data_IF_926089448717
#
_entry.id   IF_926089448717
#
_cell.length_a   1.000
_cell.length_b   1.000
_cell.length_c   1.000
_cell.angle_alpha   90.00
_cell.angle_beta   90.00
_cell.angle_gamma   90.00
#
_symmetry.space_group_name_H-M   'P 1'
#
loop_
_entity.id
_entity.type
_entity.pdbx_description
1 polymer ?
#
# COMPACT_ATOMS: atom_id res chain seq x y z
N UNK A 1 -24.12 9.66 -9.45
CA UNK A 1 -24.41 8.08 -9.41
C UNK A 1 -23.58 7.42 -8.23
N UNK A 2 -23.76 7.43 -7.69
CA UNK A 2 -22.68 6.71 -6.26
C UNK A 2 -22.23 5.43 -6.39
N UNK A 3 -21.16 4.83 -6.45
CA UNK A 3 -20.45 3.81 -6.65
C UNK A 3 -20.23 3.00 -5.25
N UNK A 4 -21.35 2.48 -4.73
CA UNK A 4 -20.97 1.90 -3.38
C UNK A 4 -19.63 0.64 -3.58
N UNK A 5 -18.77 0.58 -2.67
CA UNK A 5 -17.73 -0.09 -2.87
C UNK A 5 -17.82 -1.35 -1.82
N UNK A 6 -17.81 -2.90 -1.54
CA UNK A 6 -17.43 -3.18 -0.42
C UNK A 6 -16.01 -3.17 -0.21
N UNK A 7 -15.70 -2.84 1.49
CA UNK A 7 -14.57 -3.16 1.77
C UNK A 7 -14.15 -3.99 2.12
N UNK A 8 -12.68 -4.69 2.56
CA UNK A 8 -12.59 -5.94 2.94
C UNK A 8 -11.74 -5.43 4.05
N UNK A 9 -11.66 -6.27 5.59
CA UNK A 9 -10.68 -6.12 6.25
C UNK A 9 -10.28 -7.51 6.76
N UNK A 10 -8.89 -6.87 6.76
CA UNK A 10 -8.02 -8.55 6.93
C UNK A 10 -8.34 -9.30 8.04
N UNK A 11 -8.27 -10.62 7.81
CA UNK A 11 -8.35 -11.68 9.16
C UNK A 11 -7.10 -12.41 9.42
N UNK A 12 -6.33 -12.13 10.13
CA UNK A 12 -4.89 -12.58 10.72
C UNK A 12 -4.77 -13.87 11.46
N UNK A 13 -3.89 -14.60 10.73
CA UNK A 13 -3.13 -15.47 11.36
C UNK A 13 -2.94 -15.58 13.29
N UNK A 14 -3.16 -16.39 13.92
CA UNK A 14 -2.39 -16.65 14.82
C UNK A 14 -1.52 -17.82 14.99
N UNK A 15 -0.66 -17.95 13.57
CA UNK A 15 0.84 -18.60 14.29
C UNK A 15 1.83 -17.71 12.57
N UNK A 16 3.02 -17.96 13.02
CA UNK A 16 3.61 -17.15 12.63
C UNK A 16 4.23 -18.15 11.45
N UNK A 17 4.11 -18.75 10.68
CA UNK A 17 4.87 -19.76 9.93
C UNK A 17 4.02 -19.30 8.65
N UNK A 18 3.52 -18.15 7.71
CA UNK A 18 2.80 -18.68 6.61
C UNK A 18 3.95 -18.51 5.47
N UNK A 19 4.34 -19.39 4.63
CA UNK A 19 4.98 -19.09 3.27
C UNK A 19 3.74 -18.47 2.16
N UNK A 20 4.18 -17.28 1.78
CA UNK A 20 3.09 -16.53 0.93
C UNK A 20 2.52 -17.07 -0.08
N UNK A 21 3.11 -18.24 -0.16
CA UNK A 21 2.14 -18.46 -1.71
C UNK A 21 0.62 -18.99 -2.01
N UNK A 22 0.29 -19.31 -0.51
CA UNK A 22 -1.13 -19.48 -0.27
C UNK A 22 -1.65 -18.06 0.47
N UNK A 23 -1.03 -17.49 1.75
CA UNK A 23 -1.68 -16.58 2.25
C UNK A 23 -2.08 -15.19 0.97
N UNK A 24 -2.80 -14.67 1.45
CA UNK A 24 -3.50 -13.45 0.67
C UNK A 24 -2.07 -12.10 1.11
N UNK A 25 -1.74 -11.85 2.51
CA UNK A 25 -0.77 -10.87 2.51
C UNK A 25 0.12 -11.02 3.57
N UNK A 26 1.11 -10.24 3.61
CA UNK A 26 1.95 -10.24 4.60
C UNK A 26 2.29 -8.53 4.93
N UNK A 27 1.94 -8.63 6.22
CA UNK A 27 2.31 -7.28 6.39
C UNK A 27 3.87 -7.51 7.27
N UNK A 28 4.60 -6.04 7.10
CA UNK A 28 5.60 -6.53 7.78
C UNK A 28 6.55 -7.51 7.88
N UNK A 29 7.63 -7.40 8.45
CA UNK A 29 8.64 -8.45 8.41
C UNK A 29 9.72 -8.72 7.53
N UNK A 30 10.55 -9.87 7.48
CA UNK A 30 12.07 -9.41 6.40
C UNK A 30 12.02 -9.98 5.28
N UNK A 31 10.33 -10.15 4.92
CA UNK A 31 10.69 -11.62 3.83
C UNK A 31 9.58 -10.97 2.54
N UNK A 32 10.17 -10.19 1.97
CA UNK A 32 9.42 -9.46 0.70
C UNK A 32 10.78 -9.77 -0.47
N UNK A 33 9.68 -10.22 -1.39
CA UNK A 33 10.09 -10.64 -2.54
C UNK A 33 10.99 -9.83 -3.57
N UNK A 34 12.17 -10.02 -3.91
CA UNK A 34 12.34 -9.34 -4.98
C UNK A 34 12.96 -9.70 -6.13
N UNK A 35 13.01 -9.99 -7.18
CA UNK A 35 13.80 -10.61 -8.18
C UNK A 35 14.90 -11.04 -8.00
N UNK A 36 15.87 -12.11 -8.76
CA UNK A 36 17.57 -12.21 -8.48
C UNK A 36 17.86 -10.90 -9.05
N UNK A 37 19.08 -10.42 -8.77
CA UNK A 37 19.58 -9.22 -9.30
C UNK A 37 18.61 -7.91 -9.01
N UNK A 38 17.70 -8.06 -8.12
CA UNK A 38 16.83 -6.14 -8.26
C UNK A 38 17.44 -6.07 -6.92
N UNK A 39 18.41 -4.81 -7.20
CA UNK A 39 18.27 -4.17 -5.25
C UNK A 39 17.34 -3.63 -4.80
N UNK A 40 17.87 -3.96 -3.48
CA UNK A 40 16.65 -3.98 -2.38
C UNK A 40 16.49 -2.06 -2.36
N UNK A 41 15.25 -1.92 -2.52
CA UNK A 41 14.64 -0.08 -2.36
C UNK A 41 15.88 0.90 -1.44
N UNK A 42 15.65 1.68 -2.12
CA UNK A 42 16.35 3.00 -0.87
C UNK A 42 15.54 4.17 -1.19
N UNK A 43 15.81 4.83 0.25
CA UNK A 43 14.94 6.27 -0.11
C UNK A 43 15.32 6.97 -0.75
N UNK A 44 14.50 8.05 -1.68
CA UNK A 44 15.37 8.66 -2.37
C UNK A 44 16.00 10.23 -1.77
N UNK A 45 15.52 10.25 -0.29
CA UNK A 45 16.03 11.77 0.51
C UNK A 45 16.95 11.47 1.23
N UNK A 46 17.02 10.08 1.86
CA UNK A 46 17.98 10.12 2.83
C UNK A 46 18.68 8.60 2.68
N UNK A 47 18.52 8.04 1.67
CA UNK A 47 19.60 6.70 0.87
C UNK A 47 19.36 5.53 1.89
N UNK A 48 18.55 5.72 2.83
CA UNK A 48 18.41 4.36 4.15
C UNK A 48 17.91 3.19 3.06
N UNK A 49 18.02 2.14 3.25
CA UNK A 49 16.96 0.91 2.77
C UNK A 49 15.47 1.49 2.97
N UNK A 50 14.62 1.39 2.54
CA UNK A 50 13.48 1.05 2.84
C UNK A 50 12.96 -0.44 3.45
N UNK A 51 12.13 -0.15 4.71
CA UNK A 51 11.77 -1.20 5.15
C UNK A 51 10.54 -1.70 4.22
N UNK A 52 10.05 -2.94 4.27
CA UNK A 52 9.14 -3.63 3.86
C UNK A 52 7.70 -3.41 4.74
N UNK A 53 6.61 -3.00 4.23
CA UNK A 53 5.74 -2.53 4.97
C UNK A 53 4.26 -4.00 4.60
N UNK A 54 4.31 -4.27 3.47
CA UNK A 54 2.62 -4.93 2.69
C UNK A 54 3.61 -5.43 1.57
N UNK A 55 2.85 -6.62 1.94
CA UNK A 55 3.08 -7.65 0.17
C UNK A 55 1.80 -8.32 -0.10
N UNK A 56 0.76 -8.00 -0.53
CA UNK A 56 -0.37 -8.80 -1.05
C UNK A 56 -0.13 -9.61 -2.39
N UNK A 57 -0.85 -10.78 -2.18
CA UNK A 57 -0.83 -11.33 -3.22
C UNK A 57 -1.83 -12.01 -3.78
N UNK A 58 -2.07 -10.68 -5.35
CA UNK A 58 -2.98 -10.59 -6.34
C UNK A 58 -3.36 -11.89 -6.83
N UNK A 59 -2.75 -12.70 -6.67
CA UNK A 59 -2.81 -14.31 -7.38
C UNK A 59 -3.76 -15.24 -6.84
N UNK A 60 -3.78 -14.76 -5.16
CA UNK A 60 -4.49 -15.99 -4.13
C UNK A 60 -5.33 -15.90 -4.18
N UNK A 61 -6.30 -17.15 -4.38
CA UNK A 61 -7.48 -17.17 -3.83
C UNK A 61 -8.02 -16.87 -2.59
N UNK A 62 -7.38 -16.59 -1.39
CA UNK A 62 -7.45 -15.83 -0.54
C UNK A 62 -7.90 -14.40 -0.63
N UNK A 63 -7.52 -13.93 -1.66
CA UNK A 63 -7.73 -12.47 -2.02
C UNK A 63 -8.84 -11.88 -2.63
N UNK A 64 -9.66 -11.15 -1.93
CA UNK A 64 -10.69 -11.12 -2.67
C UNK A 64 -10.73 -11.20 -4.25
N UNK A 65 -12.00 -11.58 -4.96
CA UNK A 65 -11.56 -11.79 -6.22
C UNK A 65 -12.09 -10.47 -6.94
N UNK A 66 -13.23 -9.49 -6.28
CA UNK A 66 -13.39 -7.72 -6.38
C UNK A 66 -12.06 -7.01 -6.86
N UNK A 67 -10.97 -7.47 -5.95
CA UNK A 67 -9.13 -6.79 -5.80
C UNK A 67 -8.88 -7.05 -7.03
N UNK A 68 -8.58 -8.99 -7.02
CA UNK A 68 -7.96 -9.45 -8.02
C UNK A 68 -7.88 -9.08 -9.48
N UNK A 69 -9.60 -8.44 -10.16
CA UNK A 69 -9.49 -8.00 -10.89
C UNK A 69 -9.62 -6.50 -11.34
N UNK A 70 -8.51 -5.79 -10.34
CA UNK A 70 -8.20 -4.58 -10.44
C UNK A 70 -6.99 -4.69 -10.65
N UNK A 71 -5.91 -5.46 -10.69
CA UNK A 71 -4.16 -5.69 -10.18
C UNK A 71 -4.25 -6.48 -11.67
N UNK A 72 -3.40 -5.86 -12.85
CA UNK A 72 -3.21 -6.55 -14.22
C UNK A 72 -2.45 -7.82 -13.70
N UNK A 73 -3.11 -8.83 -13.99
CA UNK A 73 -2.15 -10.02 -14.04
C UNK A 73 -1.44 -10.57 -15.64
N UNK A 74 -0.26 -10.94 -15.03
CA UNK A 74 0.96 -11.04 -16.27
C UNK A 74 0.23 -12.48 -17.09
N UNK A 75 -0.21 -12.35 -18.22
CA UNK A 75 -0.87 -13.80 -18.67
C UNK A 75 0.58 -15.10 -19.01
N UNK A 76 0.14 -15.75 -18.48
CA UNK A 76 1.47 -16.82 -18.68
C UNK A 76 1.67 -17.25 -20.05
N UNK A 77 2.84 -16.72 -20.43
CA UNK A 77 3.36 -16.79 -21.89
C UNK A 77 3.27 -18.96 -22.41
N UNK A 78 2.97 -18.62 -22.94
CA UNK A 78 2.14 -20.33 -23.51
C UNK A 78 3.98 -21.64 -23.28
N UNK A 79 3.69 -22.51 -22.00
CA UNK A 79 4.83 -23.18 -21.51
C UNK A 79 5.66 -22.34 -20.41
N UNK A 80 5.20 -21.44 -19.37
CA UNK A 80 5.81 -20.46 -18.36
C UNK A 80 5.43 -21.54 -17.10
N UNK A 81 6.00 -21.13 -16.36
CA UNK A 81 5.77 -21.58 -14.83
C UNK A 81 4.65 -20.26 -14.46
N UNK A 82 3.44 -20.83 -13.33
CA UNK A 82 2.75 -19.71 -13.24
C UNK A 82 3.54 -18.94 -12.54
N UNK A 83 3.16 -17.36 -12.46
CA UNK A 83 3.69 -16.17 -11.51
C UNK A 83 2.76 -15.94 -10.63
N UNK A 84 2.49 -15.79 -9.75
CA UNK A 84 2.14 -14.58 -8.41
C UNK A 84 2.51 -13.30 -8.96
N UNK A 85 1.08 -12.98 -8.87
CA UNK A 85 1.01 -10.93 -8.71
C UNK A 85 1.02 -10.79 -7.47
N UNK A 86 2.29 -9.64 -6.81
CA UNK A 86 2.54 -9.22 -5.51
C UNK A 86 2.39 -7.79 -6.00
N UNK A 87 0.98 -7.25 -5.45
CA UNK A 87 1.31 -5.54 -4.65
C UNK A 87 2.33 -5.73 -3.51
N UNK A 88 3.14 -5.08 -3.66
CA UNK A 88 4.42 -4.60 -2.55
C UNK A 88 4.43 -2.84 -2.17
N UNK A 89 4.52 -2.86 -1.20
CA UNK A 89 5.01 -1.48 -0.80
C UNK A 89 5.92 -1.37 0.33
N UNK A 90 7.11 -0.39 -0.31
CA UNK A 90 8.09 -0.04 1.29
C UNK A 90 8.41 1.45 1.48
N UNK A 91 8.79 1.44 2.42
CA UNK A 91 8.79 3.20 3.08
C UNK A 91 9.51 3.32 4.21
N UNK A 92 10.21 4.68 3.93
CA UNK A 92 11.45 4.45 5.07
C UNK A 92 11.25 4.76 6.35
N UNK A 93 12.06 4.41 6.85
CA UNK A 93 11.86 4.31 8.46
C UNK A 93 12.29 5.77 9.22
N UNK A 94 12.63 6.76 8.35
CA UNK A 94 12.74 8.11 9.18
C UNK A 94 11.80 8.52 8.72
N UNK A 95 10.54 9.51 9.64
CA UNK A 95 9.90 10.18 9.94
C UNK A 95 10.00 11.36 8.71
N UNK A 96 11.36 12.39 9.17
CA UNK A 96 11.23 13.41 8.87
C UNK A 96 11.27 13.05 6.80
N UNK A 97 11.28 12.16 6.31
CA UNK A 97 11.71 11.70 5.06
C UNK A 97 10.22 12.24 4.67
N UNK A 98 8.99 11.64 5.31
CA UNK A 98 7.74 11.78 4.56
C UNK A 98 7.54 13.49 4.61
N UNK A 99 7.68 13.87 5.67
CA UNK A 99 7.32 15.44 5.58
C UNK A 99 7.74 15.97 4.20
N UNK A 100 9.48 15.64 3.82
CA UNK A 100 9.55 16.22 2.70
C UNK A 100 9.42 15.48 1.26
N UNK A 101 8.86 14.31 0.95
CA UNK A 101 8.21 13.73 0.41
C UNK A 101 6.75 14.15 -0.18
N UNK A 102 5.61 14.83 1.04
CA UNK A 102 4.87 15.42 0.69
C UNK A 102 4.75 16.59 0.70
N UNK A 103 5.66 17.22 1.20
CA UNK A 103 6.17 18.86 0.82
C UNK A 103 6.83 19.62 -0.27
N UNK A 104 5.90 19.02 -1.71
CA UNK A 104 6.34 19.50 -3.16
C UNK A 104 7.31 19.24 -3.87
N UNK A 105 7.86 18.20 -3.94
CA UNK A 105 8.77 18.18 -4.28
C UNK A 105 8.98 16.63 -5.09
N UNK A 106 9.09 16.07 -6.16
CA UNK A 106 8.82 14.62 -7.42
C UNK A 106 10.41 13.99 -7.19
N UNK A 107 11.17 14.58 -6.44
CA UNK A 107 13.00 13.80 -6.47
C UNK A 107 12.65 13.07 -5.14
N UNK A 108 12.20 13.37 -4.31
CA UNK A 108 12.16 13.14 -2.87
C UNK A 108 11.01 11.66 -2.26
N UNK A 109 11.08 10.45 -3.14
CA UNK A 109 10.25 9.49 -2.55
C UNK A 109 10.48 9.24 -1.38
N UNK A 110 10.26 8.81 -0.09
CA UNK A 110 10.29 7.99 1.00
C UNK A 110 9.93 6.65 1.19
N UNK A 111 8.73 6.65 -0.32
CA UNK A 111 8.38 5.04 -0.24
C UNK A 111 8.41 4.85 -2.01
N UNK A 112 8.43 3.31 -1.64
CA UNK A 112 8.27 2.71 -3.13
C UNK A 112 7.30 1.33 -3.11
N UNK A 113 5.88 1.86 -4.24
CA UNK A 113 4.77 0.91 -4.23
C UNK A 113 4.61 0.52 -6.08
N UNK A 114 4.85 -1.16 -5.85
CA UNK A 114 4.87 -1.15 -7.29
C UNK A 114 3.99 -2.47 -7.45
N UNK A 115 4.08 -3.39 -8.33
CA UNK A 115 3.52 -4.59 -8.49
C UNK A 115 4.40 -5.08 -9.32
N UNK A 116 4.39 -6.87 -8.51
CA UNK A 116 5.71 -7.44 -9.03
C UNK A 116 5.28 -8.62 -9.49
N UNK A 117 5.95 -9.43 -10.08
CA UNK A 117 5.71 -10.38 -10.64
C UNK A 117 6.61 -11.41 -10.58
N UNK A 118 5.67 -12.50 -9.53
CA UNK A 118 6.41 -13.39 -8.76
C UNK A 118 7.16 -15.17 -9.28
N UNK A 119 8.05 -15.82 -9.50
CA UNK A 119 7.74 -17.31 -9.67
C UNK A 119 7.23 -18.24 -8.16
N UNK A 120 6.11 -18.99 -8.27
CA UNK A 120 5.46 -19.61 -7.36
C UNK A 120 6.32 -20.41 -6.15
N UNK A 121 7.65 -20.54 -6.58
CA UNK A 121 8.94 -20.46 -6.20
C UNK A 121 10.10 -20.02 -5.77
N UNK A 122 10.28 -18.95 -4.84
CA UNK A 122 11.27 -17.99 -5.16
C UNK A 122 12.35 -18.63 -5.06
N UNK A 123 13.68 -17.47 -5.87
CA UNK A 123 15.29 -17.63 -5.81
C UNK A 123 15.60 -17.86 -4.07
N UNK A 124 17.03 -18.51 -3.98
CA UNK A 124 17.36 -18.17 -2.50
C UNK A 124 18.12 -16.46 -2.49
N UNK A 125 17.98 -16.40 -1.53
CA UNK A 125 18.50 -15.16 -0.68
C UNK A 125 19.82 -14.79 -1.53
N UNK A 126 19.94 -13.57 -1.51
CA UNK A 126 21.04 -13.58 -2.28
C UNK A 126 22.02 -12.27 -1.08
N UNK A 127 23.09 -12.06 -1.14
CA UNK A 127 24.41 -11.17 -0.79
C UNK A 127 23.89 -10.08 -0.35
N UNK A 128 23.70 -9.26 -1.60
CA UNK A 128 22.86 -7.86 -1.41
C UNK A 128 21.86 -7.86 -0.17
N UNK A 129 20.82 -8.71 -0.45
CA UNK A 129 19.41 -8.33 0.04
C UNK A 129 19.84 -8.73 1.60
N UNK A 130 20.95 -9.66 1.99
CA UNK A 130 21.30 -10.04 3.63
C UNK A 130 22.07 -8.58 4.16
N UNK A 131 23.16 -7.87 2.92
CA UNK A 131 23.28 -6.86 3.49
C UNK A 131 22.47 -5.26 3.56
N UNK A 132 21.26 -5.02 2.92
CA UNK A 132 20.52 -4.30 3.36
C UNK A 132 19.82 -4.88 4.41
N UNK A 133 19.26 -6.08 4.98
CA UNK A 133 18.22 -6.40 6.12
C UNK A 133 19.00 -6.11 7.20
N UNK A 134 20.71 -6.32 7.33
CA UNK A 134 21.34 -6.42 8.14
C UNK A 134 21.49 -4.59 8.63
N UNK A 135 21.33 -3.91 7.72
CA UNK A 135 21.36 -2.17 7.81
C UNK A 135 20.41 -2.21 8.25
N UNK A 136 19.10 -2.52 8.04
CA UNK A 136 17.65 -1.81 8.38
C UNK A 136 17.68 -2.91 10.08
N UNK A 137 18.23 -4.20 10.03
CA UNK A 137 17.95 -4.57 11.35
C UNK A 137 19.09 -3.60 12.86
N UNK A 138 20.06 -3.09 12.22
CA UNK A 138 20.78 -1.97 13.07
C UNK A 138 20.36 -0.88 13.25
N UNK A 139 19.30 -0.54 12.76
CA UNK A 139 18.57 0.58 12.43
C UNK A 139 17.38 0.75 13.27
N UNK A 140 16.44 0.94 12.86
CA UNK A 140 15.47 0.74 13.59
C UNK A 140 14.37 -0.55 13.30
N UNK A 141 14.98 -1.71 12.90
CA UNK A 141 14.58 -3.30 12.55
C UNK A 141 12.89 -2.70 12.09
N UNK A 142 12.88 -4.27 11.73
CA UNK A 142 11.59 -4.49 10.75
C UNK A 142 10.42 -4.57 11.53
N UNK A 143 8.98 -4.33 10.93
CA UNK A 143 8.04 -4.10 11.71
C UNK A 143 8.05 -5.80 12.27
N UNK A 144 7.05 -6.77 13.41
CA UNK A 144 7.06 -7.31 13.35
C UNK A 144 5.48 -8.27 12.05
N UNK A 145 6.07 -9.38 11.58
CA UNK A 145 5.69 -9.90 10.74
C UNK A 145 4.28 -10.60 11.35
N UNK A 146 3.06 -10.06 10.24
CA UNK A 146 1.45 -10.47 10.42
C UNK A 146 1.22 -11.35 9.01
N UNK A 147 0.40 -12.21 9.00
CA UNK A 147 0.04 -12.65 7.39
C UNK A 147 -1.56 -12.62 7.45
N UNK A 148 -2.22 -12.18 6.61
CA UNK A 148 -3.51 -12.47 6.42
C UNK A 148 -3.66 -13.69 5.72
N UNK A 149 -4.90 -14.16 6.22
CA UNK A 149 -5.35 -15.71 5.88
C UNK A 149 -6.51 -15.43 4.95
N UNK A 150 -7.28 -14.28 4.79
CA UNK A 150 -8.38 -14.03 4.26
C UNK A 150 -8.74 -12.66 4.59
N UNK A 151 -10.36 -12.74 4.09
CA UNK A 151 -10.81 -11.45 4.02
C UNK A 151 -12.73 -11.45 4.64
N UNK A 152 -12.46 -10.60 5.81
CA UNK A 152 -14.10 -10.24 6.42
C UNK A 152 -14.36 -9.18 5.34
N UNK A 153 -15.74 -9.10 5.30
CA UNK A 153 -16.36 -8.48 4.35
C UNK A 153 -16.86 -6.85 5.66
N UNK A 154 -16.80 -5.77 4.72
CA UNK A 154 -16.41 -4.61 5.48
C UNK A 154 -17.69 -3.98 5.45
N UNK A 155 -18.05 -2.18 5.68
CA UNK A 155 -18.94 -1.64 5.58
C UNK A 155 -18.87 -1.14 4.06
N UNK A 156 -20.15 -1.40 3.43
CA UNK A 156 -20.29 -0.43 2.37
C UNK A 156 -20.02 0.89 2.41
N UNK A 157 -18.71 1.56 1.71
CA UNK A 157 -18.03 2.73 1.73
C UNK A 157 -19.14 3.47 0.35
N UNK A 158 -19.23 4.73 0.89
CA UNK A 158 -19.57 5.82 -0.19
C UNK A 158 -18.30 6.66 -0.78
N UNK A 159 -18.66 7.10 -2.11
CA UNK A 159 -17.77 8.00 -2.61
C UNK A 159 -18.74 9.38 -2.69
N UNK A 160 -18.24 10.07 -1.94
CA UNK A 160 -18.74 11.64 -2.72
C UNK A 160 -17.89 12.43 -3.39
N UNK A 161 -18.58 12.45 -4.36
CA UNK A 161 -17.89 13.13 -5.44
C UNK A 161 -18.00 14.30 -5.25
N UNK A 162 -19.14 15.04 -4.54
CA UNK A 162 -18.64 16.86 -3.81
C UNK A 162 -17.39 16.82 -3.79
N UNK A 163 -17.04 16.23 -2.60
CA UNK A 163 -15.63 16.23 -2.11
C UNK A 163 -14.24 16.88 -2.89
N UNK A 164 -14.47 16.30 -4.00
CA UNK A 164 -13.45 16.08 -5.38
C UNK A 164 -13.48 17.70 -5.98
N UNK A 165 -14.24 18.61 -5.31
CA UNK A 165 -13.98 19.92 -6.52
C UNK A 165 -14.94 21.02 -5.71
N UNK A 166 -14.00 20.96 -4.36
CA UNK A 166 -13.59 21.94 -3.38
C UNK A 166 -14.98 22.80 -3.24
N UNK A 167 -15.98 22.89 -2.37
CA UNK A 167 -17.05 23.21 -1.95
C UNK A 167 -16.52 23.41 -0.75
N UNK A 168 -16.92 24.63 -0.09
CA UNK A 168 -16.51 24.91 1.58
C UNK A 168 -17.37 24.07 2.82
N UNK A 169 -16.77 22.85 2.55
CA UNK A 169 -16.95 22.13 3.38
C UNK A 169 -16.80 22.12 4.78
N UNK A 170 -18.27 21.80 5.79
CA UNK A 170 -18.29 22.31 6.80
C UNK A 170 -17.58 20.98 7.64
N UNK A 171 -16.65 21.33 9.26
CA UNK A 171 -16.19 20.61 9.98
C UNK A 171 -17.19 19.25 10.14
N UNK A 172 -18.40 19.37 10.48
CA UNK A 172 -19.61 18.58 10.48
C UNK A 172 -19.70 17.65 9.79
N UNK A 173 -19.39 17.54 8.44
CA UNK A 173 -19.28 16.77 7.01
C UNK A 173 -18.15 16.02 7.63
N UNK A 174 -16.83 16.01 7.72
CA UNK A 174 -15.25 15.27 7.93
C UNK A 174 -15.67 14.56 9.19
N UNK A 175 -16.82 14.88 10.47
CA UNK A 175 -16.77 14.42 11.74
C UNK A 175 -17.87 13.39 11.11
N UNK A 176 -18.99 13.43 10.71
CA UNK A 176 -20.07 12.33 9.77
C UNK A 176 -19.54 11.23 9.06
N UNK A 177 -18.38 11.55 8.51
CA UNK A 177 -17.33 10.74 7.36
C UNK A 177 -16.12 10.05 7.63
N UNK A 178 -15.57 10.35 9.12
CA UNK A 178 -14.12 9.51 9.68
C UNK A 178 -14.17 8.84 8.77
N UNK A 179 -12.88 8.49 8.29
CA UNK A 179 -12.67 7.09 7.42
C UNK A 179 -12.92 5.93 8.86
N UNK A 180 -12.94 4.50 8.08
CA UNK A 180 -12.67 3.84 9.29
C UNK A 180 -11.73 3.10 9.60
N UNK A 181 -10.90 3.15 10.85
CA UNK A 181 -9.82 2.59 11.16
C UNK A 181 -9.35 1.33 10.96
N UNK A 182 -8.00 1.41 10.35
CA UNK A 182 -7.22 0.19 10.12
C UNK A 182 -6.98 -0.24 8.74
N UNK A 183 -6.27 -1.17 8.17
CA UNK A 183 -6.08 -1.62 7.30
C UNK A 183 -7.45 -2.19 5.80
N UNK A 184 -7.50 -1.75 5.15
CA UNK A 184 -8.84 -2.26 4.43
C UNK A 184 -8.48 -2.14 2.32
N UNK A 185 -9.33 -3.49 2.17
CA UNK A 185 -9.15 -3.47 0.68
C UNK A 185 -10.30 -2.51 0.01
N UNK A 186 -10.56 -2.31 -1.03
CA UNK A 186 -11.53 -1.96 -2.40
C UNK A 186 -12.31 -0.93 -1.43
N UNK A 187 -12.07 -0.25 -0.27
CA UNK A 187 -12.55 1.03 0.40
C UNK A 187 -12.45 2.41 -0.32
N UNK A 188 -13.59 3.48 -0.02
CA UNK A 188 -13.75 4.80 -0.57
C UNK A 188 -13.00 5.33 1.07
N UNK A 189 -11.72 5.90 0.84
CA UNK A 189 -10.81 6.31 1.50
C UNK A 189 -11.98 8.17 1.37
N UNK A 190 -12.29 8.67 2.56
CA UNK A 190 -13.38 10.07 2.38
C UNK A 190 -11.51 10.92 2.19
N UNK A 191 -10.98 11.76 1.32
CA UNK A 191 -10.27 12.46 1.21
C UNK A 191 -10.50 13.50 2.00
N UNK A 192 -9.17 13.61 3.39
CA UNK A 192 -9.24 15.01 3.74
C UNK A 192 -8.88 16.47 2.83
N UNK A 193 -9.14 17.00 3.83
CA UNK A 193 -9.20 18.75 3.56
C UNK A 193 -7.99 18.66 2.58
N UNK A 194 -6.60 18.49 2.88
CA UNK A 194 -5.31 18.46 2.04
C UNK A 194 -5.09 17.18 2.19
N UNK A 195 -4.85 16.72 0.92
CA UNK A 195 -4.11 15.66 0.15
C UNK A 195 -2.85 15.60 -0.77
N UNK A 196 -1.83 14.75 -0.66
CA UNK A 196 -0.76 14.68 -1.36
C UNK A 196 -1.00 13.05 -2.29
N UNK A 197 -1.18 13.45 -3.82
CA UNK A 197 -0.62 12.04 -4.50
C UNK A 197 0.24 12.46 -5.32
N UNK A 198 0.55 12.14 -6.47
CA UNK A 198 1.64 11.84 -7.28
C UNK A 198 1.02 12.08 -8.12
N UNK A 199 0.58 13.52 -8.70
CA UNK A 199 -0.25 14.10 -9.92
C UNK A 199 0.32 12.93 -11.32
N UNK A 200 1.55 12.45 -11.54
CA UNK A 200 2.16 11.95 -12.75
C UNK A 200 1.42 10.31 -13.22
N UNK A 201 1.18 10.45 -13.61
CA UNK A 201 0.50 9.16 -14.59
C UNK A 201 1.70 9.61 -15.88
N UNK A 202 2.55 8.90 -16.06
CA UNK A 202 3.56 9.42 -17.33
C UNK A 202 2.89 8.54 -18.80
N UNK A 203 2.07 8.23 -19.08
CA UNK A 203 1.10 8.30 -19.99
C UNK A 203 0.14 9.01 -19.87
N UNK A 204 -0.76 9.80 -18.98
CA UNK A 204 -1.83 10.52 -19.14
C UNK A 204 -1.24 11.86 -19.08
N UNK A 205 -1.69 12.59 -20.53
CA UNK A 205 -1.81 13.49 -21.02
C UNK A 205 -2.08 14.84 -20.08
N UNK A 206 -1.34 15.39 -19.03
CA UNK A 206 -1.62 17.01 -18.95
C UNK A 206 -3.30 17.14 -17.89
N UNK A 207 -3.79 16.29 -17.60
CA UNK A 207 -5.40 16.46 -17.47
C UNK A 207 -5.23 15.64 -15.71
N UNK A 208 -6.18 16.45 -15.13
CA UNK A 208 -6.26 16.47 -13.57
C UNK A 208 -6.66 15.18 -13.50
N UNK A 209 -7.31 15.20 -11.79
CA UNK A 209 -7.27 13.69 -11.52
C UNK A 209 -8.51 13.11 -11.41
N UNK A 210 -8.78 12.59 -11.63
CA UNK A 210 -10.66 11.82 -12.10
C UNK A 210 -10.20 10.27 -12.56
N UNK A 211 -9.05 9.90 -12.48
CA UNK A 211 -8.64 8.62 -12.99
C UNK A 211 -7.97 8.24 -11.82
N UNK A 212 -7.83 7.94 -10.97
CA UNK A 212 -7.45 7.06 -9.82
C UNK A 212 -8.45 6.61 -9.22
N UNK A 213 -8.31 5.37 -9.01
CA UNK A 213 -9.40 4.52 -7.53
C UNK A 213 -8.13 4.11 -6.66
N UNK A 214 -8.80 4.15 -5.42
CA UNK A 214 -8.28 3.45 -4.08
C UNK A 214 -8.34 2.11 -3.96
N UNK A 215 -6.94 1.50 -3.80
CA UNK A 215 -7.00 0.02 -3.61
C UNK A 215 -6.95 -0.60 -2.25
N UNK A 216 -6.28 0.27 -1.07
CA UNK A 216 -5.54 -0.40 -0.01
C UNK A 216 -5.57 0.80 0.51
N UNK A 217 -6.37 0.96 1.68
CA UNK A 217 -6.19 1.98 2.72
C UNK A 217 -5.07 1.75 4.26
N UNK A 218 -4.15 2.19 4.55
CA UNK A 218 -3.44 1.33 5.04
C UNK A 218 -3.82 2.09 6.87
N UNK A 219 -4.41 2.74 6.99
CA UNK A 219 -5.25 3.15 8.45
C UNK A 219 -4.93 4.56 8.64
N UNK A 220 -5.30 5.07 9.61
CA UNK A 220 -5.28 6.57 9.95
C UNK A 220 -4.50 6.62 11.26
N UNK A 221 -4.42 7.84 12.15
CA UNK A 221 -3.76 8.37 13.41
C UNK A 221 -4.47 7.63 14.74
N UNK A 222 -5.72 7.57 14.53
CA UNK A 222 -6.64 6.82 15.36
C UNK A 222 -6.98 5.15 15.38
N UNK A 223 -6.32 4.59 14.41
CA UNK A 223 -6.04 3.36 14.22
C UNK A 223 -5.03 2.79 15.76
N UNK A 224 -5.65 1.94 16.30
CA UNK A 224 -5.01 1.53 17.75
C UNK A 224 -3.82 0.26 17.30
N UNK A 225 -3.34 0.73 16.54
CA UNK A 225 -1.58 0.61 16.28
C UNK A 225 -0.34 0.71 17.59
N UNK A 226 -1.09 1.54 18.23
CA UNK A 226 -0.24 2.37 19.70
C UNK A 226 0.08 0.84 20.55
N UNK A 227 -0.91 -0.52 20.44
CA UNK A 227 -1.12 -1.34 21.41
C UNK A 227 0.36 -2.22 20.93
N UNK A 228 0.47 -2.10 19.44
CA UNK A 228 1.35 -3.08 18.61
C UNK A 228 2.23 -2.57 17.60
N UNK A 229 3.04 -1.58 18.04
CA UNK A 229 4.19 -0.94 17.70
C UNK A 229 4.54 -1.04 15.82
N UNK A 230 3.65 -1.79 15.09
CA UNK A 230 4.11 -2.27 13.99
C UNK A 230 4.12 -1.13 12.89
N UNK A 231 3.04 -0.50 13.11
CA UNK A 231 2.93 0.59 12.11
C UNK A 231 3.08 2.47 12.95
N UNK A 232 3.58 2.42 14.13
CA UNK A 232 4.08 3.84 14.40
C UNK A 232 4.78 4.64 13.72
N UNK A 233 5.62 3.61 12.64
CA UNK A 233 6.51 4.49 11.94
C UNK A 233 5.55 5.61 10.84
N UNK A 234 4.17 5.03 10.82
CA UNK A 234 3.38 6.35 9.71
C UNK A 234 2.70 7.05 10.66
N UNK A 235 2.77 7.52 12.29
CA UNK A 235 1.97 7.95 13.22
C UNK A 235 1.78 9.40 12.61
N UNK A 236 2.80 9.81 11.78
CA UNK A 236 2.74 11.01 10.82
C UNK A 236 1.89 11.41 9.59
N UNK A 237 1.43 10.22 9.32
CA UNK A 237 0.39 9.85 8.16
C UNK A 237 -0.75 9.61 8.57
N UNK A 238 -1.91 11.19 8.23
CA UNK A 238 -3.19 11.06 8.85
C UNK A 238 -3.93 9.77 8.42
N UNK A 239 -4.19 9.75 7.17
CA UNK A 239 -4.78 8.89 6.12
C UNK A 239 -3.80 8.06 4.82
N UNK A 240 -3.48 7.04 4.53
CA UNK A 240 -2.63 6.49 3.75
C UNK A 240 -3.44 6.00 2.44
N UNK A 241 -2.92 5.96 1.87
CA UNK A 241 -4.08 5.07 0.79
C UNK A 241 -3.14 4.76 -0.30
N UNK A 242 -2.64 3.62 -0.91
CA UNK A 242 -2.56 3.10 -2.49
C UNK A 242 -3.68 3.39 -3.53
N UNK A 243 -3.18 3.98 -4.24
CA UNK A 243 -3.82 4.41 -5.61
C UNK A 243 -3.45 3.81 -6.78
N UNK A 244 -4.53 3.64 -7.55
CA UNK A 244 -4.03 2.81 -8.64
C UNK A 244 -4.78 3.88 -10.08
N UNK A 245 -3.82 4.19 -11.26
CA UNK A 245 -4.54 4.82 -12.33
C UNK A 245 -5.27 3.52 -12.52
N UNK A 246 -6.48 4.63 -13.34
CA UNK A 246 -7.51 3.77 -13.80
C UNK A 246 -7.22 3.41 -15.58
N UNK A 247 -6.67 4.19 -16.23
CA UNK A 247 -6.18 3.95 -17.81
C UNK A 247 -4.66 3.22 -17.58
N UNK A 248 -3.78 3.17 -16.31
CA UNK A 248 -2.73 2.12 -16.60
C UNK A 248 -2.29 1.90 -15.38
N UNK A 249 -3.26 0.54 -14.70
CA UNK A 249 -3.55 -0.25 -14.03
C UNK A 249 -2.06 -1.02 -13.10
N UNK A 250 -0.98 -0.73 -14.19
CA UNK A 250 0.18 -1.03 -13.59
C UNK A 250 1.54 0.20 -12.31
N UNK A 251 0.50 1.62 -12.96
CA UNK A 251 0.82 2.84 -12.59
C UNK A 251 0.51 2.61 -10.75
N UNK A 252 0.67 2.34 -9.76
CA UNK A 252 0.45 2.85 -8.53
C UNK A 252 0.98 4.21 -7.90
N UNK A 253 0.50 4.91 -6.58
CA UNK A 253 0.76 5.46 -5.77
C UNK A 253 0.66 5.68 -4.87
N UNK A 254 1.49 6.05 -3.42
CA UNK A 254 0.86 6.45 -2.52
C UNK A 254 0.35 7.40 -1.84
N UNK A 255 -0.78 7.84 -1.31
CA UNK A 255 -1.36 9.05 -1.44
C UNK A 255 -1.43 9.33 0.32
N UNK A 256 -1.61 10.57 0.64
CA UNK A 256 -2.06 10.61 2.34
C UNK A 256 -2.89 11.81 2.63
N UNK A 257 -3.56 12.25 3.52
CA UNK A 257 -4.25 13.30 4.14
C UNK A 257 -3.63 13.66 5.47
N UNK A 258 -3.63 14.99 5.62
CA UNK A 258 -2.48 16.04 6.49
C UNK A 258 -3.07 15.63 7.76
N UNK A 259 -4.92 16.05 7.64
CA UNK A 259 -5.93 16.10 8.53
C UNK A 259 -6.86 15.14 8.52
N UNK A 260 -7.33 14.34 9.73
CA UNK A 260 -8.48 13.93 9.77
C UNK A 260 -9.00 14.93 11.19
#
# INVERSE_FOLDING_TARGET
MSFLRLSFIPVYVSSPVAELGESSMLIGGATMYLKPDEPWPTCATCAHPLVPLLQLNASSEATPSSFRTLIPSPTPAKGARMLATMVQLFVCPEGDCYDTSTGYSTNTRSWVVRIATVPVSPSADTPYWAEARAKIEEGNGFLPARVVEGWAIGKKETLDQELLWGQDDSEEFYAAHEPEPGLKLLGHTVRGKYFCSDRECPRAGTHEHPSRRELIQLGDLHCDWEEDEALGMMATLGNAWIEQCVDHPEVLTLSMSGNW
#
